data_IF_203084432342
#
_entry.id   IF_203084432342
#
_cell.length_a   1.000
_cell.length_b   1.000
_cell.length_c   1.000
_cell.angle_alpha   90.00
_cell.angle_beta   90.00
_cell.angle_gamma   90.00
#
_symmetry.space_group_name_H-M   'P 1'
#
loop_
_entity.id
_entity.type
_entity.pdbx_description
1 polymer ?
#
# COMPACT_ATOMS: atom_id res chain seq x y z
N UNK A 1 24.12 -9.09 -33.17
CA UNK A 1 23.20 -9.98 -33.81
C UNK A 1 21.45 -9.39 -33.81
N UNK A 2 21.55 -9.76 -34.91
CA UNK A 2 20.62 -8.82 -35.29
C UNK A 2 18.84 -8.81 -35.32
N UNK A 3 18.55 -7.57 -34.84
CA UNK A 3 17.02 -7.49 -34.28
C UNK A 3 16.10 -7.83 -35.50
N UNK A 4 15.55 -9.56 -35.16
CA UNK A 4 14.82 -9.67 -36.80
C UNK A 4 13.04 -8.93 -35.91
N UNK A 5 13.10 -7.60 -36.24
CA UNK A 5 10.93 -7.04 -36.07
C UNK A 5 10.52 -7.90 -36.84
N UNK A 6 9.78 -8.50 -35.73
CA UNK A 6 8.21 -8.79 -36.08
C UNK A 6 7.41 -7.67 -35.73
N UNK A 7 6.64 -7.03 -36.90
CA UNK A 7 5.29 -6.12 -37.04
C UNK A 7 4.11 -6.37 -36.29
N UNK A 8 4.03 -7.83 -36.65
CA UNK A 8 3.03 -8.28 -35.39
C UNK A 8 3.10 -8.51 -34.01
N UNK A 9 4.01 -8.71 -33.41
CA UNK A 9 4.93 -8.38 -32.14
C UNK A 9 4.36 -7.17 -30.88
N UNK A 10 4.56 -6.20 -32.34
CA UNK A 10 4.74 -5.47 -30.99
C UNK A 10 2.98 -4.98 -31.26
N UNK A 11 2.31 -4.84 -32.42
CA UNK A 11 0.91 -4.63 -32.01
C UNK A 11 0.22 -5.25 -30.58
N UNK A 12 0.26 -6.57 -30.58
CA UNK A 12 0.08 -7.24 -28.86
C UNK A 12 0.17 -6.71 -27.69
N UNK A 13 2.04 -6.37 -27.90
CA UNK A 13 2.51 -5.69 -26.64
C UNK A 13 2.18 -4.24 -26.70
N UNK A 14 1.91 -3.44 -27.22
CA UNK A 14 1.28 -1.82 -27.25
C UNK A 14 -0.16 -2.25 -25.91
N UNK A 15 -0.64 -2.96 -26.50
CA UNK A 15 -2.11 -3.19 -25.90
C UNK A 15 -2.10 -4.09 -24.86
N UNK A 16 -1.55 -4.34 -23.96
CA UNK A 16 -1.33 -5.07 -22.46
C UNK A 16 -0.76 -4.71 -21.11
N UNK A 17 -1.65 -5.01 -20.78
CA UNK A 17 -1.21 -4.07 -19.08
C UNK A 17 0.09 -4.93 -18.55
N UNK A 18 0.41 -6.33 -18.86
CA UNK A 18 1.35 -7.01 -18.24
C UNK A 18 1.86 -7.79 -19.48
N UNK A 19 2.99 -8.03 -19.83
CA UNK A 19 4.16 -8.76 -20.69
C UNK A 19 5.15 -9.21 -20.11
N UNK A 20 4.93 -10.54 -20.23
CA UNK A 20 6.13 -11.67 -20.31
C UNK A 20 7.31 -11.55 -20.94
N UNK A 21 8.73 -11.55 -19.84
CA UNK A 21 10.12 -11.67 -20.84
C UNK A 21 10.49 -12.97 -21.43
N UNK A 22 9.84 -13.98 -20.67
CA UNK A 22 10.99 -15.32 -20.41
C UNK A 22 9.82 -16.34 -20.77
N UNK A 23 8.42 -16.01 -21.47
CA UNK A 23 7.16 -16.82 -21.82
C UNK A 23 6.55 -18.01 -20.67
N UNK A 24 7.19 -17.48 -19.22
CA UNK A 24 7.23 -18.92 -18.59
C UNK A 24 5.84 -17.96 -17.20
N UNK A 25 4.99 -19.48 -17.32
CA UNK A 25 4.01 -19.06 -16.35
C UNK A 25 4.38 -18.76 -15.09
N UNK A 26 5.21 -19.31 -14.44
CA UNK A 26 5.92 -18.89 -13.15
C UNK A 26 6.17 -17.85 -13.15
N UNK A 27 6.39 -17.14 -13.48
CA UNK A 27 6.45 -15.55 -13.76
C UNK A 27 5.18 -14.93 -13.22
N UNK A 28 4.11 -15.38 -13.39
CA UNK A 28 2.56 -14.57 -13.53
C UNK A 28 2.22 -15.19 -11.85
N UNK A 29 2.49 -16.02 -11.37
CA UNK A 29 2.53 -16.72 -10.02
C UNK A 29 3.34 -15.65 -9.12
N UNK A 30 4.60 -15.80 -9.46
CA UNK A 30 5.39 -14.28 -8.65
C UNK A 30 4.82 -12.86 -9.02
N UNK A 31 4.16 -12.95 -9.89
CA UNK A 31 3.65 -11.13 -10.18
C UNK A 31 2.33 -11.51 -9.30
N UNK A 32 1.60 -12.42 -9.39
CA UNK A 32 0.51 -12.12 -8.20
C UNK A 32 0.83 -12.06 -6.73
N UNK A 33 1.86 -12.98 -6.42
CA UNK A 33 2.19 -12.75 -5.03
C UNK A 33 2.86 -11.29 -4.63
N UNK A 34 3.94 -10.69 -5.50
CA UNK A 34 3.88 -9.70 -5.51
C UNK A 34 2.87 -8.49 -5.59
N UNK A 35 2.03 -8.82 -6.40
CA UNK A 35 0.77 -7.61 -6.49
C UNK A 35 0.13 -7.63 -5.13
N UNK A 36 -0.03 -9.34 -4.19
CA UNK A 36 -0.99 -9.39 -3.43
C UNK A 36 -0.08 -8.32 -2.14
N UNK A 37 0.99 -8.39 -1.79
CA UNK A 37 1.89 -7.77 -1.18
C UNK A 37 2.11 -6.43 -0.65
N UNK A 38 1.79 -5.86 -2.38
CA UNK A 38 1.64 -4.42 -2.11
C UNK A 38 0.80 -4.03 -1.97
N UNK A 39 -0.14 -4.97 -2.59
CA UNK A 39 -1.91 -4.53 -1.86
C UNK A 39 -1.79 -4.56 -0.25
N UNK A 40 -1.62 -5.61 0.50
CA UNK A 40 -1.54 -5.81 1.42
C UNK A 40 -0.68 -4.91 2.80
N UNK A 41 0.22 -4.36 2.27
CA UNK A 41 1.10 -2.98 2.37
C UNK A 41 0.88 -1.80 2.76
N UNK A 42 -0.38 -1.38 1.59
CA UNK A 42 -0.91 -0.01 1.20
C UNK A 42 -1.88 -0.09 1.92
N UNK A 43 -2.96 -1.45 2.27
CA UNK A 43 -3.76 -1.40 3.72
C UNK A 43 -3.51 -1.01 4.97
N UNK A 44 -1.92 -1.45 5.32
CA UNK A 44 -1.52 -1.00 6.61
C UNK A 44 -0.89 0.12 6.67
N UNK A 45 -0.82 0.98 5.79
CA UNK A 45 0.10 2.34 5.88
C UNK A 45 -1.74 3.21 5.61
N UNK A 46 -2.24 2.63 4.99
CA UNK A 46 -3.56 3.59 5.31
C UNK A 46 -3.91 3.82 6.35
N UNK A 47 -4.38 2.36 6.68
CA UNK A 47 -5.06 2.31 8.39
C UNK A 47 -4.08 2.96 9.39
N UNK A 48 -2.53 3.09 9.29
CA UNK A 48 -1.62 3.24 10.33
C UNK A 48 -1.87 5.13 9.96
N UNK A 49 -1.96 5.53 8.76
CA UNK A 49 -2.06 6.85 8.80
C UNK A 49 -3.51 7.44 8.78
N UNK A 50 -4.34 7.02 8.86
CA UNK A 50 -5.71 6.87 8.87
C UNK A 50 -5.84 7.63 10.49
N UNK A 51 -5.20 6.37 11.51
CA UNK A 51 -4.97 6.05 12.79
C UNK A 51 -4.46 7.53 13.61
N UNK A 52 -3.25 7.68 13.00
CA UNK A 52 -2.40 9.14 13.14
C UNK A 52 -3.00 10.21 13.16
N UNK A 53 -3.18 10.37 11.53
CA UNK A 53 -4.01 12.05 11.39
C UNK A 53 -5.32 12.37 12.37
N UNK A 54 -6.28 10.83 12.66
CA UNK A 54 -7.09 11.08 14.09
C UNK A 54 -6.40 11.37 15.14
N UNK A 55 -5.43 10.91 15.62
CA UNK A 55 -5.00 11.23 17.04
C UNK A 55 -4.31 12.98 17.23
N UNK A 56 -4.05 13.23 15.98
CA UNK A 56 -3.57 14.97 15.78
C UNK A 56 -4.32 15.82 15.96
N UNK A 57 -5.68 15.58 15.09
CA UNK A 57 -7.23 15.92 15.04
C UNK A 57 -7.57 16.11 16.23
N UNK A 58 -7.75 14.90 17.34
CA UNK A 58 -8.01 15.16 18.24
C UNK A 58 -7.63 15.83 19.41
N UNK A 59 -6.07 16.08 19.51
CA UNK A 59 -4.62 16.44 20.24
C UNK A 59 -5.16 17.53 20.02
N UNK A 60 -5.44 18.16 18.67
CA UNK A 60 -5.51 19.74 18.39
C UNK A 60 -7.07 20.04 18.81
N UNK A 61 -8.24 19.11 18.80
CA UNK A 61 -9.73 19.67 19.09
C UNK A 61 -9.58 19.97 20.71
N UNK A 62 -8.79 18.66 21.43
CA UNK A 62 -8.54 19.07 22.92
C UNK A 62 -8.14 20.53 23.21
N UNK A 63 -6.80 20.45 22.92
CA UNK A 63 -6.32 21.51 23.03
C UNK A 63 -7.03 22.97 22.75
N UNK A 64 -7.73 23.40 21.70
CA UNK A 64 -8.44 24.12 21.58
C UNK A 64 -9.54 24.00 22.76
N UNK A 65 -10.11 23.27 22.73
CA UNK A 65 -11.92 23.10 23.57
C UNK A 65 -10.96 23.71 25.47
N UNK A 66 -9.81 23.11 25.49
CA UNK A 66 -9.38 23.65 27.14
C UNK A 66 -8.44 24.69 27.06
N UNK A 67 -8.43 25.56 25.92
CA UNK A 67 -7.42 26.83 25.89
C UNK A 67 -6.62 26.10 26.34
N UNK A 68 -5.32 25.29 26.13
CA UNK A 68 -4.31 24.76 26.45
C UNK A 68 -3.06 25.33 24.83
N UNK A 69 -2.18 25.56 25.32
CA UNK A 69 -0.79 25.82 24.04
C UNK A 69 -1.22 24.79 22.86
N UNK A 70 -1.10 25.17 21.51
CA UNK A 70 -1.80 24.34 20.90
C UNK A 70 -0.76 23.41 20.54
N UNK A 71 -0.09 21.98 20.37
CA UNK A 71 1.03 21.47 20.25
C UNK A 71 2.39 21.63 19.47
N UNK A 72 1.42 21.91 18.30
CA UNK A 72 2.34 21.94 16.96
C UNK A 72 1.87 23.50 16.34
N UNK A 73 3.40 24.00 16.15
CA UNK A 73 3.37 24.71 15.24
C UNK A 73 2.30 24.83 13.93
N UNK A 74 1.56 25.34 12.75
CA UNK A 74 1.50 25.16 11.37
C UNK A 74 2.69 24.43 10.43
N UNK A 75 4.11 24.97 10.84
CA UNK A 75 5.04 24.92 10.24
C UNK A 75 5.47 23.31 10.49
N UNK A 76 5.51 23.16 11.25
CA UNK A 76 5.81 21.72 12.10
C UNK A 76 4.83 20.86 11.76
N UNK A 77 3.61 20.92 11.77
CA UNK A 77 2.82 20.09 11.02
C UNK A 77 2.66 19.92 9.76
N UNK A 78 3.61 21.10 8.74
CA UNK A 78 3.42 20.91 7.50
C UNK A 78 4.53 19.63 7.07
N UNK A 79 5.63 20.17 8.21
CA UNK A 79 6.87 18.96 7.98
C UNK A 79 6.33 17.74 8.55
N UNK A 80 5.92 17.39 10.03
CA UNK A 80 5.26 16.45 10.16
C UNK A 80 4.46 15.55 8.88
N UNK A 81 3.89 16.06 8.11
CA UNK A 81 2.90 15.74 6.56
C UNK A 81 3.96 15.16 5.92
N UNK A 82 4.81 16.02 5.68
CA UNK A 82 5.90 15.61 4.58
C UNK A 82 6.63 14.24 5.22
N UNK A 83 7.28 14.26 6.48
CA UNK A 83 8.02 13.13 6.84
C UNK A 83 7.37 12.02 6.94
N UNK A 84 5.93 11.74 7.38
CA UNK A 84 5.04 10.52 7.37
C UNK A 84 3.97 10.24 6.35
N UNK A 85 4.43 10.95 5.29
CA UNK A 85 3.80 10.95 3.73
C UNK A 85 4.96 10.39 3.29
N UNK A 86 5.73 10.41 3.00
CA UNK A 86 7.00 10.53 2.20
C UNK A 86 8.20 9.02 2.65
N UNK A 87 8.43 9.54 3.87
CA UNK A 87 9.02 8.10 5.00
C UNK A 87 8.54 7.27 5.02
N UNK A 88 7.27 7.39 5.71
CA UNK A 88 6.97 5.73 6.28
C UNK A 88 6.35 5.43 5.70
N UNK A 89 5.51 5.71 4.13
CA UNK A 89 5.49 5.00 2.54
C UNK A 89 6.40 4.10 2.44
N UNK A 90 7.93 4.62 2.20
CA UNK A 90 8.88 4.14 1.77
C UNK A 90 9.24 2.81 3.13
N UNK A 91 8.99 3.10 4.39
CA UNK A 91 9.51 2.04 5.16
C UNK A 91 8.26 0.87 4.57
N UNK A 92 6.97 1.06 4.52
CA UNK A 92 6.11 0.06 3.79
C UNK A 92 5.76 -0.30 2.90
N UNK A 93 6.35 0.47 1.85
CA UNK A 93 7.09 -0.19 0.17
C UNK A 93 7.93 -1.42 0.31
N UNK A 94 8.96 -1.42 1.39
CA UNK A 94 9.72 -2.58 1.45
C UNK A 94 9.39 -3.84 2.75
N UNK A 95 8.50 -3.74 3.30
CA UNK A 95 7.68 -4.57 3.89
C UNK A 95 8.16 -5.81 3.55
N UNK A 96 8.20 -7.20 3.76
CA UNK A 96 8.59 -8.24 3.50
C UNK A 96 6.98 -8.95 3.51
N UNK A 97 6.86 -9.88 2.59
CA UNK A 97 5.73 -10.75 1.98
C UNK A 97 5.02 -11.82 3.54
N UNK A 98 3.98 -11.60 3.58
CA UNK A 98 3.51 -12.32 4.74
C UNK A 98 3.77 -14.22 4.28
N UNK A 99 4.21 -14.82 5.18
CA UNK A 99 3.84 -16.64 5.11
C UNK A 99 2.53 -17.24 4.38
N UNK A 100 1.52 -16.77 4.77
CA UNK A 100 0.53 -17.18 4.33
C UNK A 100 -0.38 -16.27 3.22
N UNK A 101 0.79 -15.49 2.48
CA UNK A 101 0.02 -14.32 1.58
C UNK A 101 -0.59 -15.28 0.34
N UNK A 102 -0.04 -15.97 0.41
CA UNK A 102 -0.64 -17.24 -1.25
C UNK A 102 -1.76 -18.19 -0.52
N UNK A 103 -1.60 -18.46 0.39
CA UNK A 103 -2.48 -19.24 1.25
C UNK A 103 -4.28 -18.49 1.35
N UNK A 104 -4.34 -17.48 1.45
CA UNK A 104 -5.81 -17.02 1.48
C UNK A 104 -6.48 -16.48 -0.33
N UNK A 105 -7.43 -16.79 0.17
CA UNK A 105 -8.46 -16.60 -1.25
C UNK A 105 -8.49 -15.35 -2.02
N UNK A 106 -8.48 -15.43 -2.93
CA UNK A 106 -8.55 -13.92 -3.87
C UNK A 106 -9.90 -13.01 -3.77
N UNK A 107 -9.10 -12.00 -3.03
CA UNK A 107 -10.47 -10.86 -2.68
C UNK A 107 -11.57 -10.53 -3.15
N UNK A 108 -12.55 -10.54 -2.88
CA UNK A 108 -13.73 -10.23 -3.50
C UNK A 108 -14.03 -8.66 -3.41
N UNK A 109 -13.89 -8.26 -4.66
CA UNK A 109 -13.80 -6.65 -5.54
C UNK A 109 -15.21 -6.11 -5.09
N UNK A 110 -15.64 -6.89 -4.77
CA UNK A 110 -17.71 -6.28 -4.34
C UNK A 110 -17.92 -5.95 -3.22
N UNK A 111 -17.31 -6.28 -2.08
CA UNK A 111 -17.40 -6.51 -0.88
C UNK A 111 -16.68 -6.18 0.16
N UNK A 112 -15.29 -6.22 -0.38
CA UNK A 112 -13.78 -5.84 0.50
C UNK A 112 -13.74 -4.82 0.32
N UNK A 113 -14.02 -3.44 1.59
CA UNK A 113 -13.79 -2.30 1.70
C UNK A 113 -11.76 -2.43 1.80
N UNK A 114 -11.20 -1.53 1.51
CA UNK A 114 -9.76 -0.90 1.69
C UNK A 114 -9.75 -1.15 3.28
N UNK A 115 -10.58 -1.01 4.21
CA UNK A 115 -10.56 -0.67 5.49
C UNK A 115 -11.13 -2.45 5.99
N UNK A 116 -10.78 -3.24 5.46
CA UNK A 116 -11.58 -4.53 6.48
C UNK A 116 -11.20 -4.94 7.37
N UNK A 117 -12.19 -5.67 8.33
CA UNK A 117 -12.06 -5.69 9.77
C UNK A 117 -11.19 -6.52 10.27
N UNK A 118 -10.83 -7.16 9.50
CA UNK A 118 -9.79 -8.43 9.96
C UNK A 118 -8.41 -7.64 10.01
N UNK A 119 -7.75 -6.48 9.55
CA UNK A 119 -6.75 -5.70 9.64
C UNK A 119 -6.29 -5.46 11.04
N UNK A 120 -7.29 -5.16 12.04
CA UNK A 120 -7.37 -4.88 13.56
C UNK A 120 -7.13 -6.42 14.30
N UNK A 121 -7.61 -7.50 14.00
CA UNK A 121 -7.73 -9.07 14.80
C UNK A 121 -6.66 -9.34 14.39
N UNK A 122 -6.34 -9.74 12.90
CA UNK A 122 -4.84 -10.42 12.73
C UNK A 122 -3.71 -9.59 13.34
N UNK A 123 -3.61 -8.60 13.63
CA UNK A 123 -2.36 -7.93 14.64
C UNK A 123 -2.74 -8.99 16.00
N UNK A 124 -3.47 -9.14 16.16
CA UNK A 124 -3.89 -9.84 17.54
C UNK A 124 -3.13 -11.41 17.82
N UNK A 125 -3.17 -11.98 16.90
CA UNK A 125 -3.01 -13.08 16.65
C UNK A 125 -1.43 -13.61 16.06
N UNK A 126 -1.26 -13.13 16.28
CA UNK A 126 0.99 -13.52 15.92
C UNK A 126 1.41 -12.77 17.49
#
# INVERSE_FOLDING_TARGET
>A
MPLHSEPLQNGIVMRRDLVLMDDNFSTIVLAIEEGRRIFTNVQKYVTANLSLKFGEMLSLMISIALGLVVPLKPTLQLLNLFVTHVLCTMCYAFEEAEDYIMKVPPRDTNTSMVLTKPLVLLRTSA
#
